data_IF_738134999092
#
_entry.id   IF_738134999092
#
_cell.length_a   1.000
_cell.length_b   1.000
_cell.length_c   1.000
_cell.angle_alpha   90.00
_cell.angle_beta   90.00
_cell.angle_gamma   90.00
#
_symmetry.space_group_name_H-M   'P 1'
#
loop_
_entity.id
_entity.type
_entity.pdbx_description
1 polymer ?
#
# COMPACT_ATOMS: atom_id res chain seq x y z
N UNK A 1 16.18 6.16 -28.61
CA UNK A 1 15.07 6.39 -30.08
C UNK A 1 15.30 7.83 -29.09
N UNK A 2 14.56 8.84 -30.15
CA UNK A 2 14.21 9.95 -30.43
C UNK A 2 13.18 10.51 -29.83
N UNK A 3 12.82 11.41 -28.30
CA UNK A 3 11.92 12.27 -28.02
C UNK A 3 12.13 13.15 -28.74
N UNK A 4 11.10 13.52 -29.96
CA UNK A 4 10.84 14.51 -30.63
C UNK A 4 10.13 15.56 -29.76
N UNK A 5 10.36 16.69 -29.93
CA UNK A 5 9.40 17.96 -29.23
C UNK A 5 7.52 16.96 -29.43
N UNK A 6 7.08 17.46 -28.50
CA UNK A 6 5.80 17.20 -28.05
C UNK A 6 5.60 15.30 -27.82
N UNK A 7 4.86 14.77 -28.78
CA UNK A 7 4.57 13.61 -28.93
C UNK A 7 5.68 12.84 -28.33
N UNK A 8 6.44 12.32 -29.13
CA UNK A 8 7.97 11.86 -28.72
C UNK A 8 8.53 12.09 -27.89
N UNK A 9 8.60 12.82 -26.91
CA UNK A 9 9.11 13.29 -26.04
C UNK A 9 7.72 13.11 -24.90
N UNK A 10 7.23 13.44 -24.78
CA UNK A 10 5.79 12.46 -24.11
C UNK A 10 5.85 11.10 -24.26
N UNK A 11 5.89 10.38 -25.02
CA UNK A 11 6.52 9.08 -25.00
C UNK A 11 7.31 8.75 -24.44
N UNK A 12 8.30 8.94 -24.60
CA UNK A 12 10.18 8.71 -23.76
C UNK A 12 9.82 8.85 -22.02
N UNK A 13 9.31 9.51 -21.90
CA UNK A 13 9.31 10.13 -20.20
C UNK A 13 7.89 9.57 -19.67
N UNK A 14 6.94 9.13 -20.58
CA UNK A 14 6.10 8.25 -20.07
C UNK A 14 6.37 6.41 -20.14
N UNK A 15 7.15 6.38 -20.85
CA UNK A 15 8.13 5.13 -20.47
C UNK A 15 9.08 4.96 -19.93
N UNK A 16 9.75 5.94 -19.82
CA UNK A 16 10.51 5.79 -18.34
C UNK A 16 9.61 5.41 -16.75
N UNK A 17 8.64 6.22 -16.76
CA UNK A 17 7.86 6.35 -15.64
C UNK A 17 7.41 4.73 -15.86
N UNK A 18 6.50 4.15 -16.86
CA UNK A 18 6.06 3.09 -16.90
C UNK A 18 7.30 1.88 -16.40
N UNK A 19 8.40 1.87 -16.67
CA UNK A 19 9.90 0.84 -16.47
C UNK A 19 10.51 1.08 -15.19
N UNK A 20 10.04 1.98 -14.57
CA UNK A 20 10.16 2.57 -12.99
C UNK A 20 9.23 2.13 -12.26
N UNK A 21 8.05 1.97 -12.51
CA UNK A 21 6.65 1.76 -12.12
C UNK A 21 6.89 -0.60 -11.95
N UNK A 22 7.11 -0.66 -12.64
CA UNK A 22 7.04 -2.24 -12.92
C UNK A 22 7.97 -2.71 -12.18
N UNK A 23 9.05 -2.32 -12.54
CA UNK A 23 10.52 -2.40 -11.84
C UNK A 23 10.28 -2.44 -9.89
N UNK A 24 9.79 -1.36 -9.70
CA UNK A 24 9.18 -1.06 -8.11
C UNK A 24 8.45 -1.92 -7.88
N UNK A 25 7.43 -2.64 -8.49
CA UNK A 25 6.01 -3.27 -8.31
C UNK A 25 6.76 -4.91 -8.41
N UNK A 26 7.86 -5.33 -9.01
CA UNK A 26 8.30 -6.61 -8.92
C UNK A 26 8.80 -6.97 -8.07
N UNK A 27 10.03 -5.56 -7.65
CA UNK A 27 11.18 -5.96 -7.02
C UNK A 27 10.28 -5.87 -5.16
N UNK A 28 9.24 -4.69 -5.07
CA UNK A 28 8.78 -4.64 -3.55
C UNK A 28 7.75 -4.99 -3.16
N UNK A 29 6.60 -6.64 -3.50
CA UNK A 29 5.88 -6.78 -3.27
C UNK A 29 5.92 -7.25 -2.18
N UNK A 30 6.71 -7.65 -1.25
CA UNK A 30 6.74 -8.04 0.27
C UNK A 30 6.75 -6.58 0.48
N UNK A 31 7.43 -5.55 0.42
CA UNK A 31 6.95 -4.24 0.93
C UNK A 31 6.02 -3.65 0.80
N UNK A 32 4.87 -3.64 -0.30
CA UNK A 32 3.57 -3.29 -0.83
C UNK A 32 2.83 -4.25 0.75
N UNK A 33 3.04 -5.50 0.81
CA UNK A 33 2.50 -6.73 1.74
C UNK A 33 2.41 -6.00 3.50
N UNK A 34 3.81 -5.14 3.62
CA UNK A 34 3.93 -5.16 4.96
C UNK A 34 3.43 -3.73 4.83
N UNK A 35 3.54 -2.93 4.06
CA UNK A 35 3.25 -1.40 3.91
C UNK A 35 1.14 -1.64 4.07
N UNK A 36 0.76 -2.61 3.22
CA UNK A 36 -0.69 -2.61 3.70
C UNK A 36 -1.02 -3.30 4.89
N UNK A 37 -0.29 -4.09 5.25
CA UNK A 37 -0.62 -5.18 6.83
C UNK A 37 -0.05 -3.56 7.77
N UNK A 38 0.43 -2.57 7.88
CA UNK A 38 0.38 -1.53 8.45
C UNK A 38 -0.78 -0.67 8.46
N UNK A 39 -1.03 -0.19 7.70
CA UNK A 39 -2.30 0.28 6.87
C UNK A 39 -3.36 -0.35 7.57
N UNK A 40 -3.93 -1.66 7.06
CA UNK A 40 -5.32 -2.28 8.09
C UNK A 40 -5.34 -2.43 9.29
N UNK A 41 -3.56 -2.53 10.15
CA UNK A 41 -3.77 -2.80 11.30
C UNK A 41 -4.28 -1.39 11.97
N UNK A 42 -3.94 -0.18 11.56
CA UNK A 42 -3.90 1.35 12.19
C UNK A 42 -5.66 1.62 11.48
N UNK A 43 -5.94 1.02 10.67
CA UNK A 43 -7.38 1.01 10.08
C UNK A 43 -8.38 -0.08 11.37
N UNK A 44 -8.09 -0.89 11.54
CA UNK A 44 -8.51 -1.96 12.44
C UNK A 44 -9.00 -1.28 13.31
N UNK A 45 -8.12 -0.40 14.16
CA UNK A 45 -8.47 -0.22 15.43
C UNK A 45 -9.05 1.60 15.17
N UNK A 46 -8.50 2.56 14.11
CA UNK A 46 -9.51 3.70 14.46
C UNK A 46 -10.53 3.36 13.62
N UNK A 47 -10.60 2.43 12.98
CA UNK A 47 -12.55 2.22 11.81
C UNK A 47 -13.22 0.77 13.02
N UNK A 48 -12.42 0.65 14.40
CA UNK A 48 -13.39 -0.57 14.83
C UNK A 48 -13.53 -1.68 14.28
N UNK A 49 -12.56 -2.14 13.32
CA UNK A 49 -13.43 -3.60 12.27
C UNK A 49 -12.98 -4.86 13.26
N UNK A 50 -13.81 -5.95 13.69
CA UNK A 50 -13.69 -7.15 14.19
C UNK A 50 -12.90 -7.79 13.42
N UNK A 51 -13.05 -7.59 12.23
CA UNK A 51 -12.25 -8.48 10.97
C UNK A 51 -11.33 -8.03 10.39
N UNK A 52 -10.25 -8.61 10.46
CA UNK A 52 -9.15 -8.48 9.57
C UNK A 52 -8.22 -9.72 8.71
N UNK A 53 -8.77 -10.24 7.73
CA UNK A 53 -8.10 -11.16 7.43
C UNK A 53 -6.54 -11.84 7.69
N UNK A 54 -7.01 -12.78 8.34
CA UNK A 54 -5.71 -14.04 8.66
C UNK A 54 -4.48 -14.22 7.70
N UNK A 55 -5.20 -14.40 6.19
CA UNK A 55 -4.16 -14.96 5.64
C UNK A 55 -3.47 -13.69 5.21
N UNK A 56 -4.00 -12.74 4.94
CA UNK A 56 -3.26 -11.57 5.00
C UNK A 56 -2.25 -11.28 5.56
N UNK A 57 -2.49 -11.36 6.89
CA UNK A 57 -1.62 -10.61 7.95
C UNK A 57 -0.59 -11.98 8.59
N UNK A 58 -0.26 -12.69 8.21
CA UNK A 58 0.15 -14.40 7.73
C UNK A 58 0.97 -13.88 6.59
N UNK A 59 0.57 -13.84 5.29
CA UNK A 59 1.48 -13.05 3.82
C UNK A 59 2.18 -12.33 4.66
N UNK A 60 2.24 -11.43 5.23
CA UNK A 60 2.98 -9.87 5.51
C UNK A 60 3.84 -10.51 6.45
N UNK A 61 3.45 -11.33 7.75
CA UNK A 61 4.85 -11.72 8.88
C UNK A 61 5.60 -12.15 8.04
N UNK A 62 5.53 -13.24 6.65
CA UNK A 62 6.38 -14.26 6.28
C UNK A 62 7.20 -12.53 4.90
N UNK A 63 6.45 -12.32 4.33
CA UNK A 63 7.60 -10.87 4.20
C UNK A 63 8.37 -9.99 4.88
N UNK A 64 8.07 -9.69 6.29
CA UNK A 64 8.67 -9.27 7.65
C UNK A 64 9.40 -10.07 7.62
N UNK A 65 9.67 -11.80 8.23
CA UNK A 65 10.77 -12.41 8.10
C UNK A 65 12.02 -12.35 6.88
N UNK A 66 11.38 -11.98 5.34
CA UNK A 66 12.64 -11.96 4.71
C UNK A 66 13.21 -10.64 4.22
N UNK A 67 12.43 -9.60 4.95
CA UNK A 67 12.84 -8.15 4.77
C UNK A 67 13.89 -7.93 6.00
N UNK A 68 13.53 -8.43 7.33
CA UNK A 68 14.05 -8.64 8.46
C UNK A 68 13.76 -7.08 9.52
N UNK A 69 14.11 -7.20 10.41
CA UNK A 69 13.13 -6.80 11.94
C UNK A 69 13.25 -4.86 11.30
N UNK A 70 14.73 -4.57 11.13
CA UNK A 70 14.49 -2.89 10.84
C UNK A 70 13.68 -2.26 9.75
N UNK A 71 13.94 -3.31 8.30
CA UNK A 71 12.85 -2.74 7.41
C UNK A 71 11.95 -3.20 7.39
N UNK A 72 11.44 -3.92 7.93
CA UNK A 72 9.80 -4.35 8.14
C UNK A 72 9.00 -3.08 9.27
N UNK A 73 9.89 -2.84 9.93
CA UNK A 73 9.16 -2.20 10.99
C UNK A 73 9.01 -0.37 10.50
N UNK A 74 10.20 -0.16 9.08
CA UNK A 74 10.13 1.39 8.90
C UNK A 74 8.68 1.03 8.08
N UNK A 75 8.95 0.07 7.28
CA UNK A 75 7.73 0.09 5.69
C UNK A 75 5.89 -0.22 6.75
N UNK A 76 5.98 -1.01 7.81
CA UNK A 76 4.50 -0.87 8.57
C UNK A 76 4.51 0.15 8.96
N UNK A 77 5.55 0.89 9.68
CA UNK A 77 5.07 2.50 10.25
C UNK A 77 4.67 3.35 8.78
N UNK A 78 5.14 3.19 7.76
CA UNK A 78 5.00 3.83 6.85
C UNK A 78 3.59 3.40 6.35
N UNK A 79 3.07 2.38 6.19
CA UNK A 79 1.29 1.89 6.12
C UNK A 79 0.55 2.77 7.19
N UNK A 80 0.92 2.66 8.27
CA UNK A 80 -0.13 3.45 9.21
C UNK A 80 0.04 4.85 9.20
N UNK A 81 1.37 5.91 8.77
CA UNK A 81 1.44 6.90 8.25
C UNK A 81 0.04 7.35 7.05
N UNK A 82 0.51 6.22 6.11
CA UNK A 82 -0.86 6.56 5.13
C UNK A 82 -2.08 6.27 5.19
N UNK A 83 -2.58 5.43 6.51
CA UNK A 83 -3.75 5.95 6.80
C UNK A 83 -4.26 7.00 7.81
N UNK A 84 -3.12 7.33 8.63
CA UNK A 84 -3.39 8.83 9.02
C UNK A 84 -3.45 9.71 8.44
N UNK A 85 -2.77 9.71 7.00
CA UNK A 85 -2.75 10.91 5.85
C UNK A 85 -4.01 10.62 4.89
N UNK A 86 -4.32 9.31 5.31
CA UNK A 86 -5.68 9.24 4.00
C UNK A 86 -7.21 9.67 5.00
N UNK A 87 -6.89 9.59 5.79
CA UNK A 87 -7.83 10.05 6.76
C UNK A 87 -8.33 11.58 7.40
N UNK A 88 -6.60 12.10 7.35
CA UNK A 88 -6.45 13.56 7.57
C UNK A 88 -7.21 14.05 6.59
N UNK A 89 -7.36 13.79 4.61
CA UNK A 89 -7.57 14.41 3.82
C UNK A 89 -9.34 13.98 3.59
N UNK A 90 -9.90 12.85 3.71
CA UNK A 90 -10.94 12.47 3.65
C UNK A 90 -11.74 12.34 4.87
N UNK A 91 -11.44 12.42 5.72
CA UNK A 91 -12.07 11.55 6.91
C UNK A 91 -11.90 10.78 7.41
N UNK A 92 -11.82 10.34 8.86
CA UNK A 92 -11.55 9.03 9.31
C UNK A 92 -13.12 7.95 8.75
N UNK A 93 -14.49 8.53 9.06
CA UNK A 93 -15.45 7.35 7.81
C UNK A 93 -15.17 7.57 6.91
N UNK A 94 -15.13 8.40 6.43
CA UNK A 94 -15.38 8.04 4.78
C UNK A 94 -14.41 7.18 4.38
N UNK A 95 -12.91 7.17 5.12
CA UNK A 95 -12.15 6.17 4.76
C UNK A 95 -12.60 4.89 5.33
N UNK A 96 -12.89 4.64 6.60
CA UNK A 96 -13.40 3.07 6.80
C UNK A 96 -14.40 3.00 5.91
N UNK A 97 -15.19 3.68 5.58
CA UNK A 97 -16.24 2.65 4.94
C UNK A 97 -15.83 2.54 3.44
N UNK A 98 -14.53 3.08 3.09
CA UNK A 98 -14.19 3.21 1.64
C UNK A 98 -13.56 2.05 1.58
N UNK A 99 -12.75 1.38 2.59
CA UNK A 99 -11.96 0.05 3.25
C UNK A 99 -13.13 -0.71 2.90
N UNK A 100 -13.89 -0.85 4.02
CA UNK A 100 -14.37 -2.22 3.64
C UNK A 100 -15.58 -2.30 2.33
N UNK A 101 -16.07 -1.57 1.69
CA UNK A 101 -16.27 -1.48 0.43
C UNK A 101 -16.04 -1.95 -0.68
N UNK A 102 -14.20 -1.42 -0.74
CA UNK A 102 -13.58 -1.90 -1.61
C UNK A 102 -12.75 -3.23 -1.72
N UNK A 103 -12.71 -3.50 0.11
CA UNK A 103 -11.72 -4.95 0.07
C UNK A 103 -12.90 -5.94 1.58
N UNK A 104 -13.74 -5.86 0.90
CA UNK A 104 -14.75 -6.79 1.98
C UNK A 104 -14.38 -8.13 2.24
N UNK A 105 -13.27 -8.28 2.02
CA UNK A 105 -12.94 -9.74 2.08
C UNK A 105 -11.44 -9.58 3.03
N UNK A 106 -11.24 -8.15 3.31
CA UNK A 106 -9.93 -7.91 4.07
C UNK A 106 -10.60 -7.56 5.30
N UNK A 107 -11.33 -6.84 4.99
CA UNK A 107 -11.53 -6.26 6.33
C UNK A 107 -13.72 -5.83 6.62
N UNK A 108 -13.73 -5.79 7.93
CA UNK A 108 -15.48 -5.59 8.60
C UNK A 108 -15.89 -5.26 9.67
N UNK A 109 -16.28 -4.36 9.88
CA UNK A 109 -16.93 -4.27 10.80
C UNK A 109 -17.69 -5.57 11.98
#
# INVERSE_FOLDING_TARGET
MICKPFTLKARCTYALILLLYAGIAHADRCDDLIKMDGLFTKARTECRFTYYAWRFQQDSQQCMGKKGKTVSKELFSQGQSAFASKAASLGKEVLCQKLMSDLPMTVKR
#
